data_IF_042501704872
#
_entry.id   IF_042501704872
#
_cell.length_a   1.000
_cell.length_b   1.000
_cell.length_c   1.000
_cell.angle_alpha   90.00
_cell.angle_beta   90.00
_cell.angle_gamma   90.00
#
_symmetry.space_group_name_H-M   'P 1'
#
loop_
_entity.id
_entity.type
_entity.pdbx_description
1 polymer ?
#
# COMPACT_ATOMS: atom_id res chain seq x y z
N UNK A 1 24.12 23.31 -20.19
CA UNK A 1 22.69 23.08 -21.47
C UNK A 1 23.10 21.43 -21.15
N UNK A 2 22.29 20.58 -20.90
CA UNK A 2 22.73 19.32 -20.92
C UNK A 2 22.24 18.80 -22.68
N UNK A 3 22.69 18.19 -23.34
CA UNK A 3 22.14 17.82 -24.44
C UNK A 3 21.62 16.31 -24.12
N UNK A 4 21.04 15.70 -23.51
CA UNK A 4 20.75 14.50 -23.55
C UNK A 4 19.43 14.52 -23.41
N UNK A 5 18.60 16.14 -22.50
CA UNK A 5 17.33 15.86 -23.10
C UNK A 5 15.76 16.08 -24.40
N UNK A 6 17.07 16.30 -25.71
CA UNK A 6 16.12 16.28 -26.61
C UNK A 6 15.65 14.93 -27.57
N UNK A 7 16.88 13.99 -27.07
CA UNK A 7 16.62 13.05 -28.02
C UNK A 7 15.56 11.99 -27.16
N UNK A 8 15.22 12.56 -26.01
CA UNK A 8 14.42 11.47 -25.41
C UNK A 8 12.62 12.05 -25.63
N UNK A 9 12.65 13.16 -25.51
CA UNK A 9 11.54 14.11 -25.68
C UNK A 9 10.93 13.85 -27.58
N UNK A 10 11.88 13.82 -28.29
CA UNK A 10 11.43 13.39 -29.29
C UNK A 10 11.16 11.32 -29.69
N UNK A 11 12.01 10.54 -28.66
CA UNK A 11 11.76 9.25 -28.78
C UNK A 11 9.83 8.95 -28.14
N UNK A 12 9.55 9.99 -27.59
CA UNK A 12 8.54 9.97 -26.66
C UNK A 12 6.95 10.02 -27.42
N UNK A 13 7.92 11.31 -28.43
CA UNK A 13 6.58 11.91 -29.20
C UNK A 13 6.63 11.11 -30.66
N UNK A 14 7.22 10.23 -30.71
CA UNK A 14 7.13 9.80 -32.41
C UNK A 14 6.27 8.07 -31.66
N UNK A 15 6.40 7.05 -30.50
CA UNK A 15 5.77 5.90 -30.54
C UNK A 15 4.68 6.11 -29.78
N UNK A 16 3.62 5.36 -30.90
CA UNK A 16 2.56 4.83 -30.22
C UNK A 16 2.56 4.04 -28.71
N UNK A 17 2.47 4.63 -27.38
CA UNK A 17 2.57 3.26 -26.28
C UNK A 17 0.62 3.01 -26.29
N UNK A 18 0.23 2.70 -26.88
CA UNK A 18 -1.43 2.02 -27.10
C UNK A 18 -1.17 0.58 -26.13
N UNK A 19 -0.03 -0.41 -27.32
CA UNK A 19 -0.26 -1.70 -27.04
C UNK A 19 0.87 -1.91 -25.42
N UNK A 20 1.84 -0.76 -25.02
CA UNK A 20 2.20 -1.23 -23.86
C UNK A 20 1.21 -0.29 -22.75
N UNK A 21 0.13 0.49 -22.77
CA UNK A 21 -0.43 1.07 -21.68
C UNK A 21 -1.36 0.12 -21.54
N UNK A 22 -1.99 -0.73 -22.61
CA UNK A 22 -3.29 -1.68 -22.80
C UNK A 22 -2.52 -2.76 -21.75
N UNK A 23 -1.24 -2.95 -22.14
CA UNK A 23 -0.97 -4.41 -21.14
C UNK A 23 -0.35 -4.09 -19.79
N UNK A 24 -0.01 -2.93 -19.42
CA UNK A 24 -0.18 -1.80 -18.60
C UNK A 24 -1.20 -2.01 -17.51
N UNK A 25 -2.34 -1.80 -18.17
CA UNK A 25 -3.80 -1.58 -17.68
C UNK A 25 -4.20 -2.83 -17.23
N UNK A 26 -4.02 -4.17 -17.92
CA UNK A 26 -4.37 -5.48 -17.60
C UNK A 26 -3.74 -5.97 -16.26
N UNK A 27 -1.75 -5.88 -16.71
CA UNK A 27 -1.38 -6.01 -15.01
C UNK A 27 -1.42 -5.04 -13.83
N UNK A 28 -2.11 -4.05 -13.70
CA UNK A 28 -2.40 -2.70 -12.92
C UNK A 28 -0.77 -2.67 -12.50
N UNK A 29 -0.50 -2.02 -13.38
CA UNK A 29 0.55 -1.20 -13.47
C UNK A 29 0.77 0.06 -14.24
N UNK A 30 -0.81 0.06 -14.91
CA UNK A 30 -1.17 1.55 -15.39
C UNK A 30 -1.30 2.69 -14.38
N UNK A 31 -0.25 3.90 -14.22
CA UNK A 31 -1.14 5.12 -13.65
C UNK A 31 -1.08 6.10 -14.23
N UNK A 32 -2.45 6.22 -14.71
CA UNK A 32 -2.54 7.58 -15.03
C UNK A 32 -3.11 8.29 -14.60
N UNK A 33 -2.31 9.89 -13.99
CA UNK A 33 -2.83 10.75 -13.34
C UNK A 33 -2.65 12.48 -13.82
N UNK A 34 -3.79 12.72 -13.88
CA UNK A 34 -3.95 14.25 -14.54
C UNK A 34 -4.08 15.22 -13.28
N UNK A 35 -2.73 16.15 -13.92
CA UNK A 35 -2.37 17.09 -13.38
C UNK A 35 -1.23 17.17 -12.25
N UNK A 36 -0.58 15.41 -12.06
CA UNK A 36 0.44 16.04 -11.15
C UNK A 36 1.46 15.57 -12.01
N UNK A 37 2.80 16.30 -11.25
CA UNK A 37 4.06 16.24 -11.48
C UNK A 37 4.81 14.89 -10.92
N UNK A 38 5.55 14.77 -12.38
CA UNK A 38 6.51 13.42 -11.63
C UNK A 38 6.70 12.63 -10.34
N UNK A 39 7.19 14.44 -9.52
CA UNK A 39 7.66 13.99 -8.29
C UNK A 39 6.46 13.86 -6.94
N UNK A 40 5.48 14.28 -8.06
CA UNK A 40 4.06 14.10 -6.69
C UNK A 40 3.68 12.56 -6.70
N UNK A 41 3.59 12.43 -8.12
CA UNK A 41 3.77 10.92 -7.90
C UNK A 41 4.40 9.90 -7.47
N UNK A 42 5.80 10.24 -7.54
CA UNK A 42 6.76 8.78 -6.91
C UNK A 42 7.14 9.03 -5.59
N UNK A 43 6.28 10.18 -4.74
CA UNK A 43 6.19 10.62 -3.42
C UNK A 43 4.75 9.78 -2.91
N UNK A 44 4.11 9.75 -3.56
CA UNK A 44 2.34 8.81 -3.74
C UNK A 44 3.08 7.74 -3.25
N UNK A 45 3.48 6.88 -4.76
CA UNK A 45 4.02 5.41 -4.91
C UNK A 45 4.94 5.23 -3.86
N UNK A 46 5.86 6.06 -3.33
CA UNK A 46 6.51 5.62 -2.49
C UNK A 46 6.22 5.00 -0.91
N UNK A 47 5.19 6.59 -0.87
CA UNK A 47 4.34 6.53 0.60
C UNK A 47 3.23 5.07 0.16
N UNK A 48 2.75 4.68 -0.44
CA UNK A 48 2.35 3.53 -0.70
C UNK A 48 3.30 2.23 -0.27
N UNK A 49 4.29 2.29 -1.60
CA UNK A 49 4.85 0.93 -1.24
C UNK A 49 5.56 1.03 0.49
N UNK A 50 5.69 2.18 1.40
CA UNK A 50 6.36 2.19 2.54
C UNK A 50 4.86 1.64 3.37
N UNK A 51 3.83 1.76 3.32
CA UNK A 51 2.49 1.80 4.33
C UNK A 51 2.50 0.23 3.93
N UNK A 52 2.81 -0.72 2.72
CA UNK A 52 2.84 -1.98 2.70
C UNK A 52 3.76 -2.76 3.39
N UNK A 53 4.68 -1.91 2.87
CA UNK A 53 6.25 -2.53 3.97
C UNK A 53 6.38 -2.58 5.50
N UNK A 54 5.93 -1.80 6.01
CA UNK A 54 5.38 -1.32 7.64
C UNK A 54 4.79 -2.46 8.37
N UNK A 55 3.86 -3.67 7.61
CA UNK A 55 3.34 -4.65 8.23
C UNK A 55 3.74 -5.67 8.66
N UNK A 56 4.91 -6.18 9.71
CA UNK A 56 5.31 -7.21 9.87
C UNK A 56 4.12 -8.33 10.17
N UNK A 57 4.36 -9.33 9.71
CA UNK A 57 3.49 -10.97 10.35
C UNK A 57 4.24 -11.35 11.64
N UNK A 58 3.32 -11.63 12.68
CA UNK A 58 3.56 -12.27 14.11
C UNK A 58 2.75 -13.35 14.04
N UNK A 59 3.28 -14.58 14.25
CA UNK A 59 2.61 -15.60 14.69
C UNK A 59 3.07 -16.25 16.41
N UNK A 60 1.58 -15.69 17.22
CA UNK A 60 1.63 -16.46 18.68
C UNK A 60 0.46 -17.33 18.65
N UNK A 61 1.05 -18.51 19.76
CA UNK A 61 0.27 -19.39 20.30
C UNK A 61 -0.28 -19.06 21.46
N UNK A 62 -1.46 -19.17 21.23
CA UNK A 62 -2.46 -18.49 22.55
C UNK A 62 -3.32 -19.76 22.94
N UNK A 63 -3.65 -19.93 23.99
CA UNK A 63 -4.81 -20.68 24.51
C UNK A 63 -5.75 -20.81 23.60
N UNK A 64 -6.43 -21.88 23.24
CA UNK A 64 -7.92 -21.76 22.61
C UNK A 64 -8.63 -20.55 23.29
N UNK A 65 -9.14 -21.52 24.44
CA UNK A 65 -10.27 -20.32 25.33
C UNK A 65 -10.08 -18.90 25.15
N UNK A 66 -8.83 -18.21 25.31
CA UNK A 66 -8.72 -17.34 25.09
C UNK A 66 -9.11 -16.43 23.10
N UNK A 67 -8.51 -17.31 22.17
CA UNK A 67 -8.76 -16.70 20.71
C UNK A 67 -10.14 -17.00 21.37
N UNK A 68 -10.93 -17.99 21.54
CA UNK A 68 -12.89 -17.70 21.70
C UNK A 68 -13.09 -16.37 21.84
N UNK A 69 -12.71 -16.43 23.40
CA UNK A 69 -13.18 -15.17 24.27
C UNK A 69 -12.71 -13.75 22.83
N UNK A 70 -11.46 -13.54 22.62
CA UNK A 70 -11.31 -12.44 21.59
C UNK A 70 -12.09 -12.55 20.33
N UNK A 71 -12.18 -13.35 19.67
CA UNK A 71 -13.40 -13.07 18.66
C UNK A 71 -14.75 -13.41 19.02
N UNK A 72 -15.37 -13.53 19.97
CA UNK A 72 -17.03 -13.47 20.81
C UNK A 72 -16.64 -11.78 20.75
N UNK A 73 -15.29 -11.53 21.43
CA UNK A 73 -15.40 -9.63 21.71
C UNK A 73 -15.73 -8.70 20.47
N UNK A 74 -14.48 -9.32 19.61
CA UNK A 74 -14.51 -8.37 18.27
C UNK A 74 -15.69 -8.68 17.20
N UNK A 75 -16.15 -10.26 17.14
CA UNK A 75 -17.84 -9.93 16.70
C UNK A 75 -18.94 -9.26 17.33
N UNK A 76 -18.99 -8.94 18.89
CA UNK A 76 -20.05 -8.44 19.64
C UNK A 76 -19.78 -6.65 19.24
N UNK A 77 -18.40 -6.24 19.02
CA UNK A 77 -18.13 -4.63 18.55
C UNK A 77 -18.33 -4.53 16.80
N UNK A 78 -18.40 -5.86 16.13
CA UNK A 78 -18.81 -5.76 14.60
C UNK A 78 -17.25 -5.72 13.78
N UNK A 79 -16.27 -5.68 14.44
CA UNK A 79 -15.17 -5.58 13.57
C UNK A 79 -14.23 -6.83 13.65
N UNK A 80 -13.91 -6.82 12.65
CA UNK A 80 -12.32 -8.23 12.05
C UNK A 80 -11.73 -8.22 13.27
N UNK A 81 -11.45 -9.89 13.48
CA UNK A 81 -10.71 -10.01 14.55
C UNK A 81 -9.07 -9.73 14.71
N UNK A 82 -8.12 -9.26 13.18
CA UNK A 82 -7.29 -8.67 13.29
C UNK A 82 -7.09 -7.43 13.67
N UNK A 83 -8.73 -6.39 13.46
CA UNK A 83 -8.59 -5.17 13.48
C UNK A 83 -8.59 -5.09 15.11
N UNK A 84 -9.45 -5.68 16.15
CA UNK A 84 -9.56 -5.85 17.52
C UNK A 84 -8.10 -6.24 17.77
N UNK A 85 -7.60 -7.33 17.54
CA UNK A 85 -6.32 -7.61 18.02
C UNK A 85 -5.67 -6.56 17.69
N UNK A 86 -5.33 -5.45 16.68
CA UNK A 86 -4.18 -4.64 16.51
C UNK A 86 -4.36 -3.33 17.78
N UNK A 87 -6.11 -3.14 17.64
CA UNK A 87 -6.40 -2.14 18.11
C UNK A 87 -5.81 -2.70 20.12
N UNK A 88 -6.02 -3.64 20.27
CA UNK A 88 -6.17 -4.24 21.68
C UNK A 88 -4.06 -4.32 22.02
N UNK A 89 -3.75 -4.84 21.06
CA UNK A 89 -2.11 -4.25 20.85
C UNK A 89 -1.61 -2.89 21.20
N UNK A 90 -2.08 -1.93 20.34
CA UNK A 90 -1.77 -0.66 20.19
C UNK A 90 -2.33 -0.01 21.61
N UNK A 91 -3.91 -0.05 21.98
CA UNK A 91 -3.86 0.09 23.76
C UNK A 91 -3.00 0.10 24.74
N UNK A 92 -2.40 -1.37 24.73
CA UNK A 92 -1.39 -1.92 26.00
C UNK A 92 -0.14 -1.18 25.27
N UNK A 93 0.34 -1.21 24.25
CA UNK A 93 1.78 0.07 23.96
C UNK A 93 1.46 1.32 24.61
N UNK A 94 0.47 2.27 23.95
CA UNK A 94 0.15 2.87 24.85
C UNK A 94 -0.08 3.61 25.74
N UNK A 95 -0.54 2.75 27.03
CA UNK A 95 -0.62 2.75 28.57
C UNK A 95 0.79 2.63 28.52
N UNK A 96 1.98 1.88 27.99
CA UNK A 96 3.25 1.68 28.92
C UNK A 96 4.12 2.79 28.36
N UNK A 97 3.80 3.61 27.58
CA UNK A 97 4.75 5.16 28.00
C UNK A 97 4.07 6.12 28.27
#
# INVERSE_FOLDING_TARGET
MNKNSDYDIEYYQKMDFGDEMERADKEGRLYVSHGETVEEFFKKARARRQAEELRKMYSLRLKVRVVEKIKAKAAAAGVPYQTYINALLEKEVAEAV
#
